data_IF_629824349726
#
_entry.id   IF_629824349726
#
_cell.length_a   1.000
_cell.length_b   1.000
_cell.length_c   1.000
_cell.angle_alpha   90.00
_cell.angle_beta   90.00
_cell.angle_gamma   90.00
#
_symmetry.space_group_name_H-M   'P 1'
#
loop_
_entity.id
_entity.type
_entity.pdbx_description
1 polymer ?
#
# COMPACT_ATOMS: atom_id res chain seq x y z
N UNK A 1 -2.97 12.41 5.12
CA UNK A 1 -4.00 11.27 5.06
C UNK A 1 -2.81 10.65 5.92
N UNK A 2 -3.23 9.33 6.72
CA UNK A 2 -2.76 8.78 7.33
C UNK A 2 -3.21 7.19 7.06
N UNK A 3 -2.34 6.21 6.82
CA UNK A 3 -2.66 4.97 6.53
C UNK A 3 -2.11 3.98 7.23
N UNK A 4 -3.26 2.58 7.76
CA UNK A 4 -2.80 1.57 8.66
C UNK A 4 -1.70 0.90 7.71
N UNK A 5 -0.61 0.68 8.22
CA UNK A 5 0.47 -0.23 7.96
C UNK A 5 1.11 -1.41 8.99
N UNK A 6 0.85 -2.81 8.65
CA UNK A 6 1.25 -3.77 9.07
C UNK A 6 2.55 -3.91 9.24
N UNK A 7 3.98 -4.02 9.93
CA UNK A 7 4.77 -4.30 9.45
C UNK A 7 5.67 -5.25 10.52
N UNK A 8 6.14 -6.11 9.79
CA UNK A 8 6.55 -7.60 10.50
C UNK A 8 7.91 -7.69 9.84
N UNK A 9 8.80 -8.78 11.07
CA UNK A 9 9.88 -8.97 10.30
C UNK A 9 9.70 -10.44 9.85
N UNK A 10 10.82 -10.12 8.66
CA UNK A 10 11.00 -12.03 7.84
C UNK A 10 12.51 -12.42 8.85
N UNK A 11 11.23 -13.73 8.99
CA UNK A 11 12.06 -14.72 9.79
C UNK A 11 13.29 -15.60 9.38
N UNK A 12 12.85 -15.79 8.08
CA UNK A 12 13.88 -16.52 6.87
C UNK A 12 14.82 -15.48 6.12
N UNK A 13 14.85 -14.43 5.64
CA UNK A 13 15.40 -13.91 5.01
C UNK A 13 16.43 -12.29 5.48
N UNK A 14 15.68 -12.41 7.16
CA UNK A 14 15.69 -10.90 7.43
C UNK A 14 15.25 -9.96 7.24
N UNK A 15 15.53 -8.44 7.80
CA UNK A 15 14.79 -7.19 7.31
C UNK A 15 13.12 -7.45 7.40
N UNK A 16 12.59 -6.82 7.17
CA UNK A 16 11.05 -6.06 7.03
C UNK A 16 10.16 -6.25 6.11
N UNK A 17 9.26 -6.89 6.21
CA UNK A 17 7.88 -6.74 5.52
C UNK A 17 6.88 -5.92 5.93
N UNK A 18 6.07 -5.03 4.91
CA UNK A 18 5.41 -3.67 5.29
C UNK A 18 4.33 -3.81 4.42
N UNK A 19 3.08 -3.85 4.89
CA UNK A 19 1.80 -3.97 3.93
C UNK A 19 0.95 -3.56 4.98
N UNK A 20 -0.36 -2.58 3.71
CA UNK A 20 -0.86 -1.92 3.97
C UNK A 20 -2.42 -2.81 3.96
N UNK A 21 -2.85 -3.20 4.87
CA UNK A 21 -4.47 -3.88 4.55
C UNK A 21 -5.44 -3.50 3.99
N UNK A 22 -5.74 -1.91 4.03
CA UNK A 22 -6.72 -1.27 3.33
C UNK A 22 -6.58 -1.37 1.86
N UNK A 23 -5.15 -1.36 1.57
CA UNK A 23 -5.13 -1.25 0.05
C UNK A 23 -4.53 -2.27 -0.33
N UNK A 24 -5.10 -3.40 -1.16
CA UNK A 24 -4.82 -4.86 -1.18
C UNK A 24 -3.40 -4.07 -2.42
N UNK A 25 -2.43 -5.28 -2.19
CA UNK A 25 -1.08 -5.31 -3.05
C UNK A 25 0.18 -4.33 -2.60
N UNK A 26 -0.56 -3.32 -2.06
CA UNK A 26 0.45 -2.40 -1.66
C UNK A 26 1.52 -2.94 -0.45
N UNK A 27 2.55 -3.48 -1.20
CA UNK A 27 3.49 -4.34 0.00
C UNK A 27 4.93 -3.68 -0.65
N UNK A 28 5.85 -3.73 0.80
CA UNK A 28 7.42 -3.39 0.59
C UNK A 28 7.89 -4.14 1.64
N UNK A 29 9.53 -4.28 1.12
CA UNK A 29 10.38 -4.99 1.67
C UNK A 29 12.15 -4.34 1.73
N UNK A 30 12.09 -4.14 3.08
CA UNK A 30 13.96 -3.30 3.41
C UNK A 30 14.25 -4.49 4.12
N UNK A 31 15.88 -3.77 4.32
CA UNK A 31 16.33 -4.47 5.77
C UNK A 31 16.57 -3.57 6.75
N UNK A 32 15.65 -2.57 6.66
CA UNK A 32 15.24 -2.20 7.99
C UNK A 32 13.95 -1.68 8.09
N UNK A 33 13.48 -1.12 9.41
CA UNK A 33 11.84 -0.59 9.45
C UNK A 33 11.52 0.86 8.60
N UNK A 34 12.87 1.52 8.46
CA UNK A 34 12.49 2.88 8.12
C UNK A 34 12.59 2.97 6.56
N UNK A 35 13.37 1.86 6.26
CA UNK A 35 13.48 1.10 4.37
C UNK A 35 12.33 0.70 4.34
N UNK A 36 11.34 -0.03 4.60
CA UNK A 36 10.26 -1.03 4.42
C UNK A 36 8.97 0.11 4.69
N UNK A 37 9.38 1.10 5.78
CA UNK A 37 8.44 1.97 5.35
C UNK A 37 8.37 3.52 5.10
N UNK A 38 9.84 3.89 4.50
CA UNK A 38 10.15 4.58 3.16
C UNK A 38 9.30 4.09 2.24
N UNK A 39 9.52 2.72 1.27
CA UNK A 39 9.04 2.03 -0.02
C UNK A 39 7.72 1.74 -0.13
N UNK A 40 7.35 1.77 1.40
CA UNK A 40 5.64 1.57 1.32
C UNK A 40 4.80 2.96 1.14
N UNK A 41 5.36 4.07 1.20
CA UNK A 41 4.71 5.06 1.13
C UNK A 41 4.55 5.35 -0.72
N UNK A 42 5.74 4.81 -1.15
CA UNK A 42 5.77 5.10 -2.75
C UNK A 42 4.83 3.94 -3.20
N UNK A 43 4.34 3.01 -3.13
CA UNK A 43 3.77 1.40 -3.52
C UNK A 43 2.19 2.24 -3.56
N UNK A 44 1.79 3.03 -1.77
CA UNK A 44 0.67 3.41 -1.27
C UNK A 44 0.61 4.85 -1.86
N UNK A 45 1.41 5.72 -2.84
CA UNK A 45 1.25 6.77 -3.53
C UNK A 45 0.58 6.34 -4.80
N UNK A 46 1.60 5.61 -5.48
CA UNK A 46 1.18 4.86 -6.47
C UNK A 46 -0.38 4.57 -6.98
N UNK A 47 -0.85 3.34 -6.10
CA UNK A 47 -1.74 3.39 -6.23
C UNK A 47 -2.91 3.78 -6.40
N UNK A 48 -2.57 5.17 -5.67
CA UNK A 48 -3.32 5.91 -5.50
C UNK A 48 -3.70 6.89 -6.55
N UNK A 49 -2.42 7.12 -6.81
CA UNK A 49 -2.55 8.28 -8.37
C UNK A 49 -2.95 6.96 -9.33
N UNK A 50 -3.26 5.42 -9.27
CA UNK A 50 -3.90 5.09 -10.25
C UNK A 50 -5.08 4.58 -10.12
N UNK A 51 -6.09 4.72 -9.37
CA UNK A 51 -7.02 5.22 -8.63
C UNK A 51 -7.31 6.20 -9.04
N UNK A 52 -6.78 7.53 -9.54
CA UNK A 52 -6.89 9.25 -9.93
C UNK A 52 -7.10 8.71 -11.25
N UNK A 53 -6.19 8.14 -11.77
CA UNK A 53 -6.32 8.13 -13.33
C UNK A 53 -7.39 7.02 -13.98
N UNK A 54 -7.60 6.17 -13.37
CA UNK A 54 -9.15 5.35 -13.68
C UNK A 54 -10.13 6.22 -13.50
N UNK A 55 -10.37 7.63 -12.66
CA UNK A 55 -11.27 8.53 -12.93
C UNK A 55 -11.23 8.75 -14.16
N UNK A 56 -10.03 9.28 -14.22
CA UNK A 56 -10.03 10.77 -15.32
C UNK A 56 -10.48 9.80 -16.77
N UNK A 57 -10.14 8.60 -16.68
CA UNK A 57 -10.29 7.49 -18.04
C UNK A 57 -11.89 7.34 -18.07
N UNK A 58 -12.59 7.71 -17.21
CA UNK A 58 -14.11 6.73 -17.24
C UNK A 58 -14.07 5.55 -17.27
N UNK A 59 -13.01 4.65 -16.73
CA UNK A 59 -13.08 3.07 -16.88
C UNK A 59 -13.80 2.46 -15.36
N UNK A 60 -14.22 2.97 -14.87
CA UNK A 60 -15.06 2.26 -13.44
C UNK A 60 -16.33 3.05 -12.88
N UNK A 61 -17.76 2.36 -12.01
CA UNK A 61 -18.36 2.73 -11.60
C UNK A 61 -18.26 2.57 -10.21
N UNK A 62 -18.92 3.68 -9.55
CA UNK A 62 -18.94 3.51 -8.05
C UNK A 62 -19.88 2.68 -7.41
N UNK A 63 -20.09 1.92 -6.93
CA UNK A 63 -20.86 0.72 -5.87
C UNK A 63 -21.01 1.50 -4.64
N UNK A 64 -21.89 1.92 -4.50
CA UNK A 64 -22.12 2.46 -2.49
C UNK A 64 -22.96 0.97 -2.04
N UNK A 65 -21.88 0.45 -0.90
CA UNK A 65 -22.04 -0.53 -0.22
C UNK A 65 -22.43 -0.14 1.01
N UNK A 66 -23.71 0.16 1.71
CA UNK A 66 -24.45 0.35 2.88
C UNK A 66 -23.52 -0.33 4.16
N UNK A 67 -23.03 -0.04 4.95
CA UNK A 67 -22.52 -0.30 6.12
C UNK A 67 -23.86 -1.74 7.23
#
# INVERSE_FOLDING_TARGET
>A
MEYPVILEKDEEEGGFVATCPILKGCVSQGETEEEALEDIKDAISLYLAGIEDLKRMGRYRTVDIPA
#
